data_IF_114623947645
#
_entry.id   IF_114623947645
#
_cell.length_a   1.000
_cell.length_b   1.000
_cell.length_c   1.000
_cell.angle_alpha   90.00
_cell.angle_beta   90.00
_cell.angle_gamma   90.00
#
_symmetry.space_group_name_H-M   'P 1'
#
loop_
_entity.id
_entity.type
_entity.pdbx_description
1 polymer ?
#
# COMPACT_ATOMS: atom_id res chain seq x y z
N UNK A 1 -9.73 -29.36 -4.86
CA UNK A 1 -9.41 -27.47 -4.19
C UNK A 1 -8.81 -27.77 -3.36
N UNK A 2 -7.74 -27.73 -2.81
CA UNK A 2 -6.53 -27.60 -1.86
C UNK A 2 -6.42 -26.47 -1.61
N UNK A 3 -7.26 -25.93 -0.59
CA UNK A 3 -6.81 -25.24 0.58
C UNK A 3 -5.74 -25.51 1.36
N UNK A 4 -4.48 -25.39 0.80
CA UNK A 4 -3.11 -25.52 1.73
C UNK A 4 -2.94 -24.15 2.35
N UNK A 5 -3.65 -24.31 3.23
CA UNK A 5 -2.97 -23.57 4.90
C UNK A 5 -2.03 -23.83 5.00
N UNK A 6 -0.92 -23.31 4.94
CA UNK A 6 0.56 -23.49 5.02
C UNK A 6 0.61 -22.30 6.43
N UNK A 7 0.70 -23.05 7.56
CA UNK A 7 0.78 -22.89 8.63
C UNK A 7 2.60 -22.14 8.68
N UNK A 8 2.21 -20.64 8.27
CA UNK A 8 3.60 -20.16 8.62
C UNK A 8 3.29 -19.40 10.33
N UNK A 9 4.21 -19.26 11.05
CA UNK A 9 4.71 -18.70 12.30
C UNK A 9 4.25 -17.44 12.38
N UNK A 10 4.26 -16.68 11.00
CA UNK A 10 3.46 -15.42 10.68
C UNK A 10 1.68 -15.70 10.32
N UNK A 11 1.24 -15.25 11.35
CA UNK A 11 -0.56 -15.55 11.01
C UNK A 11 -0.71 -14.89 9.85
N UNK A 12 -0.33 -15.73 8.44
CA UNK A 12 -0.63 -15.41 7.39
C UNK A 12 -2.11 -14.58 7.10
N UNK A 13 -2.93 -14.76 7.66
CA UNK A 13 -4.29 -14.40 7.77
C UNK A 13 -4.07 -12.69 7.71
N UNK A 14 -3.06 -12.52 8.33
CA UNK A 14 -2.93 -11.13 8.64
C UNK A 14 -2.06 -10.46 7.28
N UNK A 15 -1.23 -11.44 6.46
CA UNK A 15 -0.28 -10.66 5.89
C UNK A 15 -0.84 -9.32 4.63
N UNK A 16 -2.27 -9.49 4.45
CA UNK A 16 -2.38 -8.77 3.30
C UNK A 16 -3.20 -7.27 4.32
N UNK A 17 -3.48 -7.40 5.42
CA UNK A 17 -3.36 -6.18 6.21
C UNK A 17 -1.75 -5.34 6.46
N UNK A 18 -0.75 -6.77 6.95
CA UNK A 18 0.59 -5.80 6.78
C UNK A 18 1.18 -5.45 5.43
N UNK A 19 0.75 -5.93 4.50
CA UNK A 19 1.02 -5.19 2.84
C UNK A 19 0.24 -4.08 3.10
N UNK A 20 -0.46 -3.47 3.21
CA UNK A 20 -1.64 -2.48 3.33
C UNK A 20 -1.14 -1.31 3.80
N UNK A 21 -1.05 -1.81 5.29
CA UNK A 21 -0.10 -0.91 6.32
C UNK A 21 1.30 -0.35 6.06
N UNK A 22 1.94 -1.57 4.98
CA UNK A 22 3.34 -1.25 5.02
C UNK A 22 3.16 -0.44 3.72
N UNK A 23 2.68 -0.49 2.68
CA UNK A 23 2.65 -0.08 1.15
C UNK A 23 1.65 1.30 1.15
N UNK A 24 0.98 1.15 1.86
CA UNK A 24 -0.29 2.77 1.70
C UNK A 24 0.53 3.57 2.77
N UNK A 25 1.65 3.76 3.55
CA UNK A 25 2.54 4.23 4.73
C UNK A 25 1.81 5.45 5.75
N UNK A 26 0.79 4.29 5.82
CA UNK A 26 -0.02 4.89 6.93
C UNK A 26 0.72 3.99 8.91
N UNK A 27 2.00 3.77 8.83
CA UNK A 27 3.08 3.29 9.63
C UNK A 27 3.90 4.46 9.72
N UNK A 28 4.77 4.49 10.91
CA UNK A 28 6.10 5.05 10.89
C UNK A 28 7.02 4.25 10.53
N UNK A 29 8.22 4.88 10.41
CA UNK A 29 9.22 4.12 10.14
C UNK A 29 9.87 2.82 11.11
N UNK A 30 9.54 2.54 12.05
CA UNK A 30 9.92 1.80 13.41
C UNK A 30 8.97 0.98 13.07
N UNK A 31 7.42 0.76 12.71
CA UNK A 31 6.31 -0.60 12.38
C UNK A 31 6.67 -0.63 10.71
N UNK A 32 6.87 0.11 10.30
CA UNK A 32 7.58 -0.24 8.63
C UNK A 32 8.68 -1.40 8.79
N UNK A 33 9.69 -1.36 9.38
CA UNK A 33 10.64 -1.90 9.54
C UNK A 33 10.48 -3.30 9.86
N UNK A 34 9.48 -3.22 11.51
CA UNK A 34 9.06 -4.69 12.30
C UNK A 34 8.36 -5.58 10.73
N UNK A 35 7.37 -4.93 9.61
CA UNK A 35 6.71 -5.17 9.00
C UNK A 35 7.36 -6.14 8.38
N UNK A 36 8.32 -5.07 7.60
CA UNK A 36 9.25 -5.91 6.42
C UNK A 36 9.97 -7.45 6.53
N UNK A 37 10.60 -6.75 8.17
CA UNK A 37 11.02 -8.24 8.83
C UNK A 37 10.34 -9.56 8.86
N UNK A 38 9.28 -8.91 9.56
CA UNK A 38 7.98 -10.39 9.11
C UNK A 38 7.50 -10.86 8.20
N UNK A 39 7.50 -9.92 7.15
CA UNK A 39 7.48 -10.80 5.65
C UNK A 39 8.29 -11.19 4.86
N UNK A 40 9.38 -10.91 5.11
CA UNK A 40 10.69 -11.46 4.75
C UNK A 40 11.35 -12.74 5.22
N UNK A 41 10.51 -13.05 6.88
CA UNK A 41 10.70 -14.35 7.46
C UNK A 41 9.78 -15.25 6.61
N UNK A 42 8.99 -14.65 5.78
CA UNK A 42 8.18 -15.97 5.08
C UNK A 42 7.80 -15.82 3.66
N UNK A 43 8.41 -16.80 2.99
CA UNK A 43 8.84 -16.78 1.83
C UNK A 43 7.25 -16.68 0.91
N UNK A 44 6.49 -17.05 1.28
CA UNK A 44 5.47 -16.96 0.77
C UNK A 44 4.56 -15.54 1.21
N UNK A 45 4.61 -14.80 1.77
CA UNK A 45 4.13 -13.70 1.96
C UNK A 45 4.97 -12.22 1.13
N UNK A 46 6.38 -13.34 1.27
CA UNK A 46 7.77 -12.11 0.55
C UNK A 46 7.40 -12.22 -0.75
N UNK A 47 6.65 -13.17 -1.33
CA UNK A 47 6.85 -13.47 -2.89
C UNK A 47 4.91 -12.42 -3.08
N UNK A 48 4.16 -12.53 -2.33
CA UNK A 48 2.95 -11.91 -2.45
C UNK A 48 3.67 -10.39 -2.27
N UNK A 49 4.32 -9.85 -1.40
CA UNK A 49 4.90 -8.20 -1.36
C UNK A 49 5.77 -8.29 -2.79
N UNK A 50 6.43 -8.79 -3.56
CA UNK A 50 6.64 -8.84 -4.48
C UNK A 50 5.80 -8.52 -6.05
N UNK A 51 4.74 -9.59 -6.00
CA UNK A 51 3.77 -9.13 -6.59
C UNK A 51 2.80 -7.27 -6.57
N UNK A 52 2.96 -7.33 -5.49
CA UNK A 52 1.91 -6.22 -5.13
C UNK A 52 3.03 -4.92 -5.52
N UNK A 53 4.20 -5.04 -5.08
CA UNK A 53 5.05 -3.96 -5.63
C UNK A 53 4.79 -3.57 -6.88
N UNK A 54 5.15 -4.77 -7.72
CA UNK A 54 5.32 -4.91 -9.38
C UNK A 54 3.60 -3.83 -9.81
N UNK A 55 2.67 -4.74 -9.07
CA UNK A 55 1.35 -4.21 -9.96
C UNK A 55 0.98 -2.62 -9.38
N UNK A 56 1.80 -1.84 -8.04
CA UNK A 56 1.62 -0.66 -7.63
C UNK A 56 2.67 0.15 -8.60
N UNK A 57 4.07 -0.93 -9.07
CA UNK A 57 4.74 0.18 -9.85
C UNK A 57 4.22 0.41 -11.32
N UNK A 58 3.57 -0.80 -12.00
CA UNK A 58 2.21 -0.64 -13.13
C UNK A 58 1.68 0.35 -12.71
N UNK A 59 0.45 0.50 -11.93
CA UNK A 59 -0.35 1.18 -11.83
C UNK A 59 0.07 3.28 -11.83
N UNK A 60 1.49 3.47 -10.75
CA UNK A 60 2.00 4.54 -10.84
C UNK A 60 2.58 5.33 -12.61
N UNK A 61 3.40 4.26 -12.98
CA UNK A 61 3.56 4.33 -14.22
C UNK A 61 2.05 4.96 -15.07
N UNK A 62 1.22 4.11 -15.41
CA UNK A 62 -0.29 4.31 -15.83
C UNK A 62 -1.04 4.86 -15.68
N UNK A 63 -1.15 5.76 -14.67
CA UNK A 63 -1.72 6.46 -13.84
C UNK A 63 -0.99 8.08 -13.30
N UNK A 64 0.16 7.96 -13.32
CA UNK A 64 0.94 9.09 -13.34
C UNK A 64 0.79 10.34 -14.49
N UNK A 65 -0.74 10.48 -14.87
CA UNK A 65 -1.53 12.00 -15.74
C UNK A 65 -1.39 12.82 -14.56
N UNK A 66 -0.79 14.19 -15.08
CA UNK A 66 -0.89 15.49 -14.23
C UNK A 66 -2.60 15.58 -14.52
N UNK A 67 -3.14 15.88 -13.17
CA UNK A 67 -4.41 16.44 -13.34
C UNK A 67 -4.82 17.76 -14.07
N UNK A 68 -5.84 17.50 -15.36
CA UNK A 68 -5.84 19.30 -15.75
C UNK A 68 -6.11 20.43 -14.95
N UNK A 69 -5.30 21.20 -15.37
CA UNK A 69 -5.12 22.57 -14.92
C UNK A 69 -6.78 22.75 -14.69
N UNK A 70 -7.69 23.02 -15.01
CA UNK A 70 -9.25 23.39 -14.71
C UNK A 70 -9.36 22.51 -13.24
N UNK A 71 -9.36 21.22 -13.53
CA UNK A 71 -9.50 20.59 -11.87
C UNK A 71 -8.79 20.68 -11.14
N UNK A 72 -7.30 21.14 -11.23
CA UNK A 72 -6.74 21.63 -9.63
C UNK A 72 -6.60 22.50 -9.37
N UNK A 73 -6.99 23.96 -9.92
CA UNK A 73 -7.56 25.34 -9.92
C UNK A 73 -9.28 25.12 -8.89
N UNK A 74 -10.12 24.32 -9.46
CA UNK A 74 -11.18 24.39 -8.86
C UNK A 74 -10.76 24.13 -7.25
N UNK A 75 -10.15 22.77 -7.41
CA UNK A 75 -10.24 21.90 -5.94
C UNK A 75 -9.45 23.16 -5.44
N UNK A 76 -8.53 23.30 -5.77
CA UNK A 76 -7.41 24.70 -4.38
C UNK A 76 -8.44 25.58 -4.38
N UNK A 77 -9.00 25.97 -5.11
CA UNK A 77 -10.40 27.39 -4.65
C UNK A 77 -11.09 26.78 -3.52
N UNK A 78 -12.01 25.74 -3.96
CA UNK A 78 -13.12 24.99 -2.97
C UNK A 78 -11.74 24.80 -1.80
N UNK A 79 -11.26 23.97 -1.37
CA UNK A 79 -9.98 23.69 -0.44
C UNK A 79 -9.67 25.41 0.44
N UNK A 80 -9.39 26.03 -0.17
CA UNK A 80 -9.19 27.06 0.61
C UNK A 80 -10.34 28.06 1.09
N UNK A 81 -11.60 28.20 0.55
CA UNK A 81 -12.96 28.88 0.90
C UNK A 81 -13.30 27.97 2.35
N UNK A 82 -13.30 26.73 1.83
CA UNK A 82 -13.91 25.87 3.35
C UNK A 82 -13.21 25.69 4.51
N UNK A 83 -11.74 26.18 4.35
CA UNK A 83 -10.85 26.89 5.83
C UNK A 83 -11.97 27.94 6.35
N UNK A 84 -12.31 28.77 6.15
CA UNK A 84 -12.42 29.99 6.25
C UNK A 84 -13.80 30.16 6.63
N UNK A 85 -15.16 28.84 6.52
CA UNK A 85 -16.01 29.00 6.85
C UNK A 85 -16.12 27.93 8.22
#
# INVERSE_FOLDING_TARGET
MTNSHHRCECNCADAYTLLVELLDGDCCDATRAELRSRIEACPHCFEKLGIEEEVREILRRSCAAQAPLRLRQRISISIRVQRFS
#
